data_IF_782815977071
#
_entry.id   IF_782815977071
#
_cell.length_a   1.000
_cell.length_b   1.000
_cell.length_c   1.000
_cell.angle_alpha   90.00
_cell.angle_beta   90.00
_cell.angle_gamma   90.00
#
_symmetry.space_group_name_H-M   'P 1'
#
loop_
_entity.id
_entity.type
_entity.pdbx_description
1 polymer ?
#
# COMPACT_ATOMS: atom_id res chain seq x y z
N UNK A 1 -50.84 -2.65 -76.68
CA UNK A 1 -49.70 -2.81 -76.10
C UNK A 1 -49.68 -1.82 -74.95
N UNK A 2 -50.07 -1.76 -73.97
CA UNK A 2 -50.16 -2.38 -72.57
C UNK A 2 -48.74 -2.46 -71.60
N UNK A 3 -49.16 -1.83 -71.17
CA UNK A 3 -47.85 -1.76 -69.56
C UNK A 3 -47.22 -0.92 -69.17
N UNK A 4 -47.07 -0.46 -67.91
CA UNK A 4 -47.83 -0.39 -66.76
C UNK A 4 -46.76 0.56 -65.74
N UNK A 5 -47.84 1.75 -65.55
CA UNK A 5 -47.09 2.80 -63.95
C UNK A 5 -46.70 1.35 -63.28
N UNK A 6 -45.32 1.44 -62.57
CA UNK A 6 -45.85 0.72 -61.15
C UNK A 6 -44.18 1.61 -60.64
N UNK A 7 -44.92 2.75 -59.63
CA UNK A 7 -43.93 3.20 -58.68
C UNK A 7 -44.80 2.98 -57.04
N UNK A 8 -43.63 2.23 -56.11
CA UNK A 8 -43.72 2.37 -54.88
C UNK A 8 -42.98 2.95 -54.16
N UNK A 9 -43.67 3.62 -53.17
CA UNK A 9 -43.28 4.58 -52.16
C UNK A 9 -42.43 4.05 -51.05
N UNK A 10 -41.49 4.09 -51.08
CA UNK A 10 -40.32 3.14 -50.07
C UNK A 10 -40.24 4.25 -48.76
N UNK A 11 -41.34 4.53 -47.79
CA UNK A 11 -40.51 4.81 -46.27
C UNK A 11 -39.24 5.83 -46.24
N UNK A 12 -39.41 7.03 -46.79
CA UNK A 12 -38.70 7.99 -45.49
C UNK A 12 -39.63 8.17 -44.08
N UNK A 13 -38.41 8.73 -43.29
CA UNK A 13 -38.66 8.49 -41.84
C UNK A 13 -38.37 7.53 -41.17
N UNK A 14 -37.76 7.17 -40.11
CA UNK A 14 -37.25 6.84 -38.89
C UNK A 14 -35.96 6.28 -38.21
N UNK A 15 -35.10 7.05 -39.09
CA UNK A 15 -33.50 6.93 -38.41
C UNK A 15 -32.77 8.31 -38.12
N UNK A 16 -33.49 9.39 -37.49
CA UNK A 16 -32.65 10.71 -37.25
C UNK A 16 -33.18 11.30 -35.73
N UNK A 17 -32.93 10.19 -35.08
CA UNK A 17 -33.35 10.66 -33.32
C UNK A 17 -32.57 10.27 -32.38
N UNK A 18 -32.17 8.97 -32.64
CA UNK A 18 -31.10 8.32 -32.08
C UNK A 18 -29.78 8.66 -32.04
N UNK A 19 -29.43 9.63 -32.22
CA UNK A 19 -27.81 10.53 -32.41
C UNK A 19 -27.63 11.38 -31.72
N UNK A 20 -28.46 12.14 -30.84
CA UNK A 20 -27.92 13.34 -30.11
C UNK A 20 -28.00 13.19 -28.59
N UNK A 21 -28.31 11.70 -28.11
CA UNK A 21 -28.20 11.66 -26.72
C UNK A 21 -27.12 11.00 -26.14
N UNK A 22 -26.04 11.15 -26.85
CA UNK A 22 -24.81 10.26 -26.85
C UNK A 22 -24.02 11.06 -26.38
N UNK A 23 -24.29 12.86 -27.16
CA UNK A 23 -23.01 13.34 -27.19
C UNK A 23 -22.92 14.15 -25.47
N UNK A 24 -24.08 14.01 -24.38
CA UNK A 24 -24.40 15.24 -23.58
C UNK A 24 -23.77 14.19 -22.35
N UNK A 25 -23.56 12.89 -22.33
CA UNK A 25 -23.15 11.81 -20.98
C UNK A 25 -21.32 11.84 -21.04
N UNK A 26 -20.80 12.36 -21.94
CA UNK A 26 -19.23 12.18 -21.86
C UNK A 26 -18.45 13.06 -21.11
N UNK A 27 -18.78 13.61 -19.97
CA UNK A 27 -17.89 14.85 -19.16
C UNK A 27 -17.33 14.68 -18.06
N UNK A 28 -17.89 13.69 -17.40
CA UNK A 28 -17.37 13.03 -16.10
C UNK A 28 -16.35 12.11 -15.42
N UNK A 29 -15.64 11.58 -16.42
CA UNK A 29 -14.74 10.32 -16.00
C UNK A 29 -13.18 10.73 -16.14
N UNK A 30 -12.83 11.92 -16.02
CA UNK A 30 -11.51 12.56 -15.82
C UNK A 30 -10.83 12.94 -14.49
N UNK A 31 -11.06 12.26 -13.51
CA UNK A 31 -9.92 12.48 -12.55
C UNK A 31 -9.97 11.41 -11.38
N UNK A 32 -10.19 10.16 -11.88
CA UNK A 32 -9.77 9.03 -11.47
C UNK A 32 -8.61 8.10 -11.81
N UNK A 33 -8.04 8.49 -12.83
CA UNK A 33 -6.77 8.02 -13.79
C UNK A 33 -5.69 8.05 -13.28
N UNK A 34 -5.30 9.12 -12.48
CA UNK A 34 -3.94 9.98 -11.88
C UNK A 34 -3.84 8.95 -10.64
N UNK A 35 -4.53 9.07 -9.99
CA UNK A 35 -4.05 8.40 -8.35
C UNK A 35 -3.73 6.97 -8.92
N UNK A 36 -4.31 6.33 -9.97
CA UNK A 36 -3.91 4.64 -10.21
C UNK A 36 -2.76 4.58 -10.49
N UNK A 37 -1.79 5.46 -11.68
CA UNK A 37 -0.19 5.70 -11.61
C UNK A 37 0.90 5.74 -10.64
N UNK A 38 0.09 6.28 -9.34
CA UNK A 38 1.50 6.46 -8.41
C UNK A 38 1.12 5.53 -7.48
N UNK A 39 0.05 4.49 -7.32
CA UNK A 39 0.24 3.35 -7.02
C UNK A 39 1.20 2.61 -7.88
N UNK A 40 1.15 2.26 -8.89
CA UNK A 40 1.89 1.68 -9.23
C UNK A 40 3.27 1.85 -9.36
N UNK A 41 3.54 3.51 -8.95
CA UNK A 41 5.16 3.46 -9.22
C UNK A 41 5.77 3.34 -8.03
N UNK A 42 4.97 3.50 -6.52
CA UNK A 42 4.91 3.14 -5.21
C UNK A 42 5.20 1.43 -5.13
N UNK A 43 4.86 0.66 -5.88
CA UNK A 43 4.92 -0.57 -5.80
C UNK A 43 6.07 -0.90 -6.79
N UNK A 44 6.50 -0.28 -7.97
CA UNK A 44 7.65 -1.05 -8.46
C UNK A 44 9.25 0.05 -7.78
N UNK A 45 8.87 1.11 -7.08
CA UNK A 45 9.83 1.63 -6.18
C UNK A 45 10.19 0.88 -5.10
N UNK A 46 9.25 0.13 -4.14
CA UNK A 46 9.59 -0.88 -3.16
C UNK A 46 10.38 -1.76 -3.69
N UNK A 47 9.99 -2.28 -4.82
CA UNK A 47 10.38 -3.15 -5.59
C UNK A 47 12.20 -3.26 -5.66
N UNK A 48 12.27 -2.34 -6.41
CA UNK A 48 14.17 -1.39 -6.53
C UNK A 48 14.03 -0.93 -5.36
N UNK A 49 13.72 -0.66 -4.32
CA UNK A 49 14.63 -0.33 -2.65
C UNK A 49 14.83 -1.91 -1.95
N UNK A 50 13.47 -3.38 -2.17
CA UNK A 50 14.15 -4.01 -1.48
C UNK A 50 15.72 -5.09 -2.42
N UNK A 51 15.67 -4.70 -3.69
CA UNK A 51 16.69 -5.25 -4.45
C UNK A 51 18.04 -4.48 -4.09
N UNK A 52 18.00 -3.23 -3.05
CA UNK A 52 19.00 -2.43 -3.25
C UNK A 52 19.93 -1.31 -4.19
N UNK A 53 18.15 -1.18 -5.27
CA UNK A 53 18.55 -0.30 -6.34
C UNK A 53 17.76 1.20 -5.96
N UNK A 54 18.41 1.64 -4.78
CA UNK A 54 17.89 2.55 -4.50
C UNK A 54 17.74 3.93 -4.85
N UNK A 55 18.64 4.59 -6.05
CA UNK A 55 18.55 5.84 -6.75
C UNK A 55 17.49 4.99 -7.76
N UNK A 56 16.87 3.96 -8.50
CA UNK A 56 16.07 3.59 -9.42
C UNK A 56 15.05 4.23 -8.78
N UNK A 57 14.64 3.01 -7.31
CA UNK A 57 13.44 3.54 -6.19
C UNK A 57 13.14 5.15 -5.76
N UNK A 58 14.24 6.23 -5.41
CA UNK A 58 14.02 7.49 -5.62
C UNK A 58 14.00 8.08 -6.47
N UNK A 59 14.35 7.87 -7.40
CA UNK A 59 13.84 8.70 -8.97
C UNK A 59 12.22 8.45 -9.37
N UNK A 60 11.38 7.07 -9.16
CA UNK A 60 10.73 6.35 -9.14
C UNK A 60 9.50 7.18 -8.34
N UNK A 61 10.31 7.29 -7.66
CA UNK A 61 8.73 7.45 -6.39
C UNK A 61 8.67 9.93 -6.48
N UNK A 62 10.04 10.04 -6.47
CA UNK A 62 10.12 11.70 -6.94
C UNK A 62 9.20 12.13 -8.71
N UNK A 63 9.28 11.27 -9.36
CA UNK A 63 8.60 11.38 -10.71
C UNK A 63 6.77 11.47 -9.85
N UNK A 64 6.47 10.18 -9.49
CA UNK A 64 5.41 10.28 -8.84
C UNK A 64 4.96 11.44 -7.71
N UNK A 65 5.93 11.71 -7.26
CA UNK A 65 5.06 13.34 -6.24
C UNK A 65 5.08 14.84 -7.22
N UNK A 66 6.46 14.84 -8.64
CA UNK A 66 6.37 15.94 -9.01
C UNK A 66 4.85 16.08 -9.86
N UNK A 67 5.00 14.61 -10.74
CA UNK A 67 3.70 14.72 -11.95
C UNK A 67 2.59 14.07 -11.72
N UNK A 68 1.79 13.67 -10.75
CA UNK A 68 0.79 12.82 -10.71
C UNK A 68 -0.29 14.02 -9.23
N UNK A 69 0.72 14.60 -8.70
CA UNK A 69 -0.22 14.87 -7.51
C UNK A 69 -1.31 14.29 -6.71
N UNK A 70 -0.06 13.29 -6.15
CA UNK A 70 -1.06 12.28 -5.87
C UNK A 70 -1.38 12.68 -3.88
N UNK A 71 -2.36 11.91 -3.63
CA UNK A 71 -2.94 12.51 -2.01
C UNK A 71 -2.25 12.47 -1.37
N UNK A 72 -1.97 12.94 0.15
CA UNK A 72 -1.34 12.94 0.96
C UNK A 72 -1.14 11.66 1.75
N UNK A 73 -1.89 10.89 1.76
CA UNK A 73 -1.47 9.24 1.68
C UNK A 73 -0.15 8.39 1.07
N UNK A 74 -0.57 8.97 0.06
CA UNK A 74 0.64 8.17 -0.94
C UNK A 74 1.89 8.91 -0.66
N UNK A 75 1.76 10.40 -0.48
CA UNK A 75 2.65 11.38 -0.44
C UNK A 75 3.89 10.94 0.49
N UNK A 76 3.11 10.46 2.27
CA UNK A 76 3.69 9.77 3.32
C UNK A 76 4.28 8.74 2.65
N UNK A 77 3.50 7.83 2.39
CA UNK A 77 4.07 6.46 1.61
C UNK A 77 5.58 6.66 1.03
N UNK A 78 5.64 8.04 -0.12
CA UNK A 78 6.61 7.93 -0.77
C UNK A 78 8.01 8.39 0.00
N UNK A 79 7.67 9.27 0.90
CA UNK A 79 9.03 10.00 1.48
C UNK A 79 9.28 9.27 2.64
N UNK A 80 8.43 8.24 3.18
CA UNK A 80 9.16 7.14 3.97
C UNK A 80 9.77 6.27 3.19
N UNK A 81 9.92 5.92 2.27
CA UNK A 81 10.42 5.20 1.02
C UNK A 81 11.59 5.67 0.46
N UNK A 82 11.54 7.03 -0.02
CA UNK A 82 12.65 7.86 -0.23
C UNK A 82 13.79 8.08 0.90
N UNK A 83 13.29 8.51 2.18
CA UNK A 83 13.83 8.10 3.40
C UNK A 83 14.84 7.04 3.83
N UNK A 84 14.23 5.83 3.69
CA UNK A 84 14.88 4.51 3.94
C UNK A 84 15.63 4.31 2.52
N UNK A 85 15.27 4.80 1.45
CA UNK A 85 16.07 4.81 0.06
C UNK A 85 17.66 5.40 0.16
N UNK A 86 17.86 6.20 0.83
CA UNK A 86 18.27 7.73 0.95
C UNK A 86 19.25 6.83 2.40
N UNK A 87 19.19 6.43 3.11
CA UNK A 87 20.03 5.74 4.38
C UNK A 87 20.46 4.30 3.52
N UNK A 88 19.78 3.78 2.61
CA UNK A 88 20.48 2.59 2.13
C UNK A 88 21.77 2.86 1.37
N UNK A 89 21.74 3.94 0.76
CA UNK A 89 22.68 4.70 -0.24
C UNK A 89 23.41 5.72 0.63
N UNK A 90 23.69 5.69 2.21
CA UNK A 90 24.51 6.61 2.91
C UNK A 90 24.30 7.67 3.06
N UNK A 91 23.17 8.46 2.25
CA UNK A 91 22.77 9.70 1.85
C UNK A 91 21.98 10.53 3.10
N UNK A 92 22.50 10.73 4.32
CA UNK A 92 21.66 10.46 5.38
C UNK A 92 21.33 12.17 5.48
N UNK A 93 21.98 12.88 4.97
CA UNK A 93 21.75 14.45 4.81
C UNK A 93 20.49 14.67 3.85
N UNK A 94 20.33 13.64 2.54
CA UNK A 94 19.40 13.87 2.22
C UNK A 94 17.68 13.11 2.74
N UNK A 95 18.10 11.96 3.15
CA UNK A 95 17.37 11.23 3.94
C UNK A 95 16.64 12.07 5.30
N UNK A 96 17.37 12.73 5.96
CA UNK A 96 17.06 13.55 6.87
C UNK A 96 15.91 14.78 6.39
N UNK A 97 16.17 14.87 4.98
CA UNK A 97 15.04 16.36 4.23
C UNK A 97 13.75 15.24 3.65
N UNK A 98 13.98 14.40 3.60
CA UNK A 98 12.60 13.61 2.80
C UNK A 98 11.73 13.37 3.96
N UNK A 99 12.48 12.57 5.63
CA UNK A 99 11.48 12.39 6.92
C UNK A 99 10.89 14.17 7.27
N UNK A 100 11.85 15.52 7.24
CA UNK A 100 11.21 16.91 7.32
C UNK A 100 10.06 17.34 6.58
N UNK A 101 9.82 16.19 5.11
CA UNK A 101 8.83 16.75 3.90
C UNK A 101 7.99 15.61 4.30
N UNK A 102 7.81 14.59 4.92
CA UNK A 102 7.12 13.42 5.45
C UNK A 102 6.22 13.97 6.76
N UNK A 103 6.79 14.54 7.96
CA UNK A 103 6.55 15.12 8.99
C UNK A 103 5.49 16.56 8.59
N UNK A 104 6.05 17.31 7.52
CA UNK A 104 5.12 18.61 7.09
C UNK A 104 3.79 18.23 6.88
N UNK A 105 3.94 17.09 5.69
CA UNK A 105 2.78 16.52 5.35
C UNK A 105 1.34 15.42 6.25
N UNK A 106 2.51 14.82 7.48
CA UNK A 106 1.98 13.77 8.39
C UNK A 106 2.56 14.08 9.66
N UNK A 107 2.10 15.39 10.66
CA UNK A 107 2.83 15.19 11.39
C UNK A 107 2.66 14.50 12.77
N UNK A 108 1.55 13.42 12.50
CA UNK A 108 1.25 12.36 13.82
C UNK A 108 1.88 10.89 12.99
N UNK A 109 3.04 11.24 11.82
CA UNK A 109 3.55 9.55 11.79
C UNK A 109 4.79 9.15 12.40
N UNK A 110 4.38 7.81 13.09
CA UNK A 110 5.02 6.89 13.20
C UNK A 110 5.54 5.83 12.86
N UNK A 111 7.03 5.94 12.33
CA UNK A 111 7.89 4.93 12.32
C UNK A 111 7.48 3.72 12.84
N UNK A 112 7.66 2.75 11.50
CA UNK A 112 7.05 1.14 11.75
C UNK A 112 8.13 0.57 12.23
N UNK A 113 7.73 -0.40 14.06
CA UNK A 113 9.10 -0.80 14.44
C UNK A 113 10.27 -1.69 13.82
N UNK A 114 9.33 -2.21 12.69
CA UNK A 114 10.15 -3.14 11.68
C UNK A 114 11.13 -2.58 10.58
N UNK A 115 11.00 -0.96 10.71
CA UNK A 115 11.83 -0.61 9.26
C UNK A 115 12.92 -0.31 9.94
N UNK A 116 13.67 -0.56 9.24
CA UNK A 116 15.47 -0.21 9.37
C UNK A 116 15.44 0.68 10.74
N UNK A 117 16.20 -0.12 11.33
CA UNK A 117 17.14 0.73 13.16
C UNK A 117 17.17 2.21 12.56
N UNK A 118 18.15 2.27 11.85
CA UNK A 118 18.91 3.91 11.43
C UNK A 118 17.18 5.28 10.79
N UNK A 119 16.67 4.44 10.09
CA UNK A 119 15.40 5.19 9.99
C UNK A 119 14.36 5.28 10.46
N UNK A 120 14.39 4.77 11.88
CA UNK A 120 13.38 4.75 13.14
C UNK A 120 14.50 5.89 13.94
N UNK A 121 15.67 5.72 14.20
CA UNK A 121 16.13 6.46 14.97
C UNK A 121 16.53 8.05 14.21
N UNK A 122 16.55 7.96 13.10
CA UNK A 122 16.29 9.33 12.23
C UNK A 122 15.25 10.47 12.40
N UNK A 123 14.25 9.18 12.63
CA UNK A 123 12.70 10.04 12.26
C UNK A 123 12.53 10.34 13.88
N UNK A 124 12.98 9.65 14.62
CA UNK A 124 13.00 10.27 16.13
C UNK A 124 13.95 11.79 16.43
N UNK A 125 15.09 11.57 16.01
CA UNK A 125 15.77 12.79 16.05
C UNK A 125 15.14 14.18 15.10
N UNK A 126 14.63 13.84 13.72
CA UNK A 126 14.21 15.20 13.54
C UNK A 126 13.02 15.67 13.60
N UNK A 127 12.01 14.75 14.63
CA UNK A 127 10.72 14.80 15.64
C UNK A 127 11.04 16.01 16.23
N UNK A 128 12.45 15.48 17.47
CA UNK A 128 13.23 16.19 18.66
C UNK A 128 13.83 17.36 18.13
N UNK A 129 14.14 17.66 16.94
CA UNK A 129 15.46 19.31 16.44
C UNK A 129 13.86 20.14 15.85
N UNK A 130 12.63 19.89 15.30
CA UNK A 130 11.53 20.31 15.14
C UNK A 130 10.36 20.49 16.84
N UNK A 131 10.31 19.57 17.36
CA UNK A 131 9.26 20.37 18.50
C UNK A 131 10.51 19.72 19.55
N UNK A 132 10.88 20.62 20.25
CA UNK A 132 11.92 19.99 21.80
C UNK A 132 10.84 19.67 22.71
N UNK A 133 9.94 19.61 22.48
CA UNK A 133 8.98 19.00 24.14
C UNK A 133 8.57 17.70 23.66
N UNK A 134 8.91 17.24 22.24
CA UNK A 134 8.44 15.66 22.02
C UNK A 134 9.62 14.60 22.71
N UNK A 135 8.42 14.06 23.52
CA UNK A 135 9.40 12.70 23.97
C UNK A 135 9.31 11.56 23.15
N UNK A 136 9.78 11.01 22.71
CA UNK A 136 9.98 9.53 21.79
C UNK A 136 9.38 8.60 22.13
N UNK A 137 8.95 7.95 22.34
CA UNK A 137 7.84 7.00 23.20
C UNK A 137 8.72 6.08 23.98
N UNK A 138 9.22 5.91 24.80
CA UNK A 138 9.91 5.10 25.96
C UNK A 138 9.58 3.48 26.43
N UNK A 139 9.26 2.89 25.16
CA UNK A 139 9.18 1.19 25.11
C UNK A 139 9.77 1.17 24.23
N UNK A 140 10.59 -0.40 24.97
CA UNK A 140 10.83 -1.88 23.93
C UNK A 140 9.89 -1.71 22.93
N UNK A 141 9.57 -1.87 21.91
CA UNK A 141 8.38 -2.25 21.17
C UNK A 141 7.43 -3.77 22.02
N UNK A 142 6.45 -3.22 22.55
CA UNK A 142 6.14 -4.39 23.34
C UNK A 142 5.30 -5.18 21.76
N UNK A 143 6.03 -6.30 21.78
CA UNK A 143 5.86 -7.57 20.83
C UNK A 143 4.56 -8.21 21.81
N UNK A 144 3.71 -7.07 21.18
CA UNK A 144 1.59 -7.20 21.34
C UNK A 144 1.84 -9.21 20.65
N UNK A 145 1.83 -9.97 21.39
CA UNK A 145 2.23 -11.41 21.86
C UNK A 145 0.73 -11.92 21.24
N UNK A 146 0.10 -11.77 20.58
CA UNK A 146 -1.36 -11.90 20.55
C UNK A 146 -2.29 -11.84 20.99
N UNK A 147 -2.97 -10.55 20.21
CA UNK A 147 -4.44 -10.11 20.55
C UNK A 147 -5.37 -10.26 19.38
N UNK A 148 -4.92 -11.04 18.61
CA UNK A 148 -6.14 -11.78 18.01
C UNK A 148 -6.74 -12.77 18.55
N UNK A 149 -7.78 -12.80 20.24
CA UNK A 149 -8.54 -12.96 20.47
C UNK A 149 -9.95 -12.43 19.94
N UNK A 150 -10.83 -13.43 18.44
CA UNK A 150 -11.88 -13.68 18.54
C UNK A 150 -12.84 -12.35 19.12
N UNK A 151 -13.45 -11.90 17.89
CA UNK A 151 -14.63 -10.34 17.50
C UNK A 151 -15.21 -11.58 16.74
N UNK A 152 -15.93 -13.15 18.19
CA UNK A 152 -17.09 -13.70 18.06
C UNK A 152 -18.37 -13.02 18.86
N UNK A 153 -19.24 -12.43 17.82
CA UNK A 153 -20.44 -11.87 18.65
C UNK A 153 -20.88 -10.79 17.76
N UNK A 154 -22.16 -10.92 16.97
CA UNK A 154 -23.22 -11.24 16.28
C UNK A 154 -23.72 -10.28 15.55
N UNK A 155 -25.14 -10.25 14.37
CA UNK A 155 -26.25 -10.64 15.06
C UNK A 155 -26.36 -11.06 13.16
N UNK A 156 -26.72 -12.01 12.84
CA UNK A 156 -27.34 -12.97 11.50
C UNK A 156 -27.71 -14.01 11.53
N UNK A 157 -29.31 -13.90 12.13
CA UNK A 157 -30.13 -15.63 12.21
C UNK A 157 -30.14 -16.04 10.79
N UNK A 158 -29.79 -17.46 10.30
CA UNK A 158 -30.28 -17.87 9.13
C UNK A 158 -29.93 -19.41 9.64
N UNK A 159 -30.48 -20.34 10.18
CA UNK A 159 -30.51 -21.76 10.39
C UNK A 159 -30.37 -22.69 9.11
N UNK A 160 -28.83 -23.56 9.16
CA UNK A 160 -29.27 -24.43 8.17
C UNK A 160 -28.64 -25.57 9.30
N UNK A 161 -29.21 -26.85 9.37
CA UNK A 161 -28.83 -27.83 10.12
C UNK A 161 -27.72 -29.03 9.64
N UNK A 162 -27.19 -29.24 10.56
CA UNK A 162 -26.66 -30.46 11.00
C UNK A 162 -24.96 -31.31 9.88
N UNK A 163 -24.22 -31.50 9.87
CA UNK A 163 -23.68 -32.79 10.25
C UNK A 163 -22.59 -32.53 11.27
N UNK A 164 -22.80 -33.70 12.36
CA UNK A 164 -21.82 -34.07 13.79
C UNK A 164 -21.01 -35.07 12.82
N UNK A 165 -19.40 -34.74 12.85
CA UNK A 165 -18.61 -35.94 13.28
C UNK A 165 -17.88 -35.91 14.70
N UNK A 166 -17.97 -36.79 15.18
CA UNK A 166 -17.29 -36.75 16.30
C UNK A 166 -15.91 -37.94 16.01
N UNK A 167 -14.95 -37.48 15.86
CA UNK A 167 -13.58 -37.90 15.92
C UNK A 167 -12.42 -37.63 17.00
N UNK A 168 -12.58 -37.60 18.18
CA UNK A 168 -11.19 -38.35 18.48
C UNK A 168 -10.23 -38.05 19.04
N UNK A 169 -9.36 -38.34 19.82
CA UNK A 169 -8.31 -37.37 20.54
C UNK A 169 -7.00 -38.29 19.71
N UNK A 170 -5.81 -37.00 19.71
CA UNK A 170 -4.54 -37.41 19.89
C UNK A 170 -4.03 -36.31 20.65
N UNK A 171 -2.81 -37.09 21.19
CA UNK A 171 -1.64 -36.65 21.80
C UNK A 171 -0.67 -35.69 21.01
N UNK A 172 -0.78 -34.17 21.38
CA UNK A 172 0.17 -33.53 20.68
C UNK A 172 1.60 -33.97 21.15
N UNK A 173 2.43 -34.49 20.06
CA UNK A 173 3.84 -34.89 20.33
C UNK A 173 4.67 -33.60 20.86
N UNK A 174 5.28 -33.15 21.71
CA UNK A 174 6.21 -32.17 22.34
C UNK A 174 7.29 -32.14 20.56
N UNK A 175 7.82 -31.46 20.10
CA UNK A 175 8.90 -31.40 19.11
C UNK A 175 10.18 -31.77 19.92
N UNK A 176 10.58 -32.67 19.59
CA UNK A 176 11.95 -33.16 19.83
C UNK A 176 13.41 -31.60 20.01
N UNK A 177 13.54 -31.33 20.98
CA UNK A 177 14.47 -30.06 21.43
C UNK A 177 15.47 -30.91 20.76
N UNK A 178 16.34 -30.54 19.02
CA UNK A 178 17.64 -30.30 18.67
C UNK A 178 18.30 -30.03 18.90
N UNK A 179 19.03 -30.25 20.63
CA UNK A 179 20.39 -29.65 20.90
C UNK A 179 21.05 -29.70 20.17
N UNK A 180 22.22 -28.44 19.64
CA UNK A 180 22.66 -27.77 19.08
C UNK A 180 24.13 -28.89 19.34
N UNK A 181 24.62 -29.40 18.93
CA UNK A 181 26.17 -30.01 19.15
C UNK A 181 27.11 -28.75 19.53
N UNK A 182 27.80 -29.17 20.56
CA UNK A 182 28.79 -28.52 21.55
C UNK A 182 29.98 -27.91 20.90
N UNK A 183 30.13 -26.74 20.28
CA UNK A 183 31.55 -25.95 19.86
C UNK A 183 32.75 -27.09 19.93
N UNK A 184 33.50 -27.34 18.61
CA UNK A 184 34.75 -28.11 19.36
C UNK A 184 35.37 -27.58 19.78
N UNK A 185 36.26 -27.72 20.59
CA UNK A 185 37.19 -27.34 21.66
C UNK A 185 38.62 -26.51 21.02
N UNK A 186 38.92 -25.37 21.23
CA UNK A 186 39.53 -24.47 20.62
C UNK A 186 41.41 -25.03 21.25
N UNK A 187 41.77 -25.09 20.11
CA UNK A 187 43.31 -26.19 20.28
C UNK A 187 44.16 -24.98 21.56
N UNK A 188 44.99 -25.00 22.40
CA UNK A 188 46.40 -24.88 22.65
C UNK A 188 47.53 -25.07 22.28
#
# INVERSE_FOLDING_TARGET
MSMRLSMPSGRAKLTAVLSLAVLIGGLAVATAVRAQDCDEELARAQQSYNIGRFDEAIETLRYCLDHNAPDLEIQAKAYRLIGMAYIGSRKEAEAKQAIVELLEIAPGYEPDPQDNRNYVDLVYQVRMEQDPDYEPPTGEPEQKKGFFKKAVYGIGAAAVAVVAILVSGGDDPTPPTDELPDPPALPR
#
